data_IF_378781971594
#
_entry.id   IF_378781971594
#
_cell.length_a   1.000
_cell.length_b   1.000
_cell.length_c   1.000
_cell.angle_alpha   90.00
_cell.angle_beta   90.00
_cell.angle_gamma   90.00
#
_symmetry.space_group_name_H-M   'P 1'
#
loop_
_entity.id
_entity.type
_entity.pdbx_description
1 polymer ?
#
# COMPACT_ATOMS: atom_id res chain seq x y z
N UNK A 1 -56.55 -77.32 -6.65
CA UNK A 1 -55.58 -76.83 -5.93
C UNK A 1 -54.77 -76.28 -7.06
N UNK A 2 -54.40 -75.37 -7.41
CA UNK A 2 -53.11 -74.50 -8.05
C UNK A 2 -53.46 -73.05 -7.82
N UNK A 3 -52.42 -72.76 -6.77
CA UNK A 3 -52.08 -71.29 -6.03
C UNK A 3 -51.21 -70.85 -7.53
N UNK A 4 -51.33 -69.86 -7.84
CA UNK A 4 -50.93 -68.65 -8.87
C UNK A 4 -50.38 -67.46 -8.23
N UNK A 5 -48.98 -67.33 -8.09
CA UNK A 5 -48.04 -66.42 -7.41
C UNK A 5 -47.73 -65.48 -8.24
N UNK A 6 -48.22 -64.27 -7.93
CA UNK A 6 -48.40 -62.92 -8.69
C UNK A 6 -46.97 -62.33 -8.18
N UNK A 7 -45.97 -62.31 -8.79
CA UNK A 7 -44.67 -61.46 -8.23
C UNK A 7 -45.27 -60.45 -8.84
N UNK A 8 -45.44 -59.14 -8.39
CA UNK A 8 -44.80 -57.50 -8.90
C UNK A 8 -44.02 -57.35 -8.69
N UNK A 9 -43.29 -56.96 -9.57
CA UNK A 9 -41.66 -55.93 -9.92
C UNK A 9 -42.21 -54.53 -9.39
N UNK A 10 -41.66 -54.41 -8.38
CA UNK A 10 -41.14 -53.02 -8.02
C UNK A 10 -40.21 -52.30 -8.95
N UNK A 11 -39.83 -51.60 -10.15
CA UNK A 11 -39.00 -50.81 -10.12
C UNK A 11 -38.89 -49.54 -9.55
N UNK A 12 -37.82 -49.57 -8.72
CA UNK A 12 -37.30 -48.38 -8.04
C UNK A 12 -36.52 -47.41 -9.13
N UNK A 13 -37.27 -46.42 -9.59
CA UNK A 13 -36.87 -45.04 -10.59
C UNK A 13 -36.14 -44.76 -9.20
N UNK A 14 -34.34 -45.07 -9.43
CA UNK A 14 -33.35 -43.71 -8.67
C UNK A 14 -32.77 -42.78 -9.37
N UNK A 15 -33.61 -41.35 -9.74
CA UNK A 15 -33.34 -40.06 -9.81
C UNK A 15 -32.47 -39.65 -9.53
N UNK A 16 -31.10 -39.92 -10.39
CA UNK A 16 -29.95 -39.91 -10.05
C UNK A 16 -30.06 -38.04 -9.91
N UNK A 17 -29.54 -37.49 -8.71
CA UNK A 17 -29.89 -36.13 -8.55
C UNK A 17 -28.44 -35.95 -8.72
N UNK A 18 -28.00 -35.76 -10.50
CA UNK A 18 -26.75 -34.78 -10.71
C UNK A 18 -26.92 -33.72 -10.15
N UNK A 19 -26.10 -33.41 -8.75
CA UNK A 19 -25.60 -32.16 -8.34
C UNK A 19 -24.53 -31.24 -9.17
N UNK A 20 -24.93 -30.19 -9.59
CA UNK A 20 -24.44 -29.56 -10.69
C UNK A 20 -23.26 -29.01 -10.35
N UNK A 21 -21.71 -29.39 -11.31
CA UNK A 21 -20.51 -29.35 -11.23
C UNK A 21 -20.52 -28.13 -10.91
N UNK A 22 -19.63 -27.46 -10.14
CA UNK A 22 -19.46 -25.48 -9.58
C UNK A 22 -18.77 -25.46 -11.59
N UNK A 23 -18.39 -25.76 -11.89
CA UNK A 23 -17.69 -25.23 -13.18
C UNK A 23 -19.23 -25.19 -13.89
N UNK A 24 -20.05 -25.66 -14.14
CA UNK A 24 -21.47 -25.32 -14.47
C UNK A 24 -22.62 -23.99 -13.62
N UNK A 25 -21.85 -24.46 -12.51
CA UNK A 25 -22.71 -23.33 -12.15
C UNK A 25 -22.35 -22.02 -11.88
N UNK A 26 -20.55 -21.86 -11.90
CA UNK A 26 -19.79 -20.61 -12.19
C UNK A 26 -20.27 -20.16 -13.48
N UNK A 27 -19.97 -20.78 -14.50
CA UNK A 27 -20.46 -20.61 -15.80
C UNK A 27 -21.75 -19.72 -16.24
N UNK A 28 -23.01 -20.46 -15.20
CA UNK A 28 -24.35 -19.54 -15.37
C UNK A 28 -24.50 -18.53 -14.41
N UNK A 29 -23.41 -18.39 -13.19
CA UNK A 29 -23.47 -17.45 -12.34
C UNK A 29 -22.91 -16.16 -13.40
N UNK A 30 -21.68 -16.34 -13.94
CA UNK A 30 -20.59 -15.33 -14.60
C UNK A 30 -21.46 -14.84 -15.81
N UNK A 31 -22.33 -15.79 -16.16
CA UNK A 31 -23.27 -15.17 -17.82
C UNK A 31 -24.40 -14.28 -17.12
N UNK A 32 -24.54 -14.46 -16.00
CA UNK A 32 -25.42 -13.67 -15.74
C UNK A 32 -25.03 -12.06 -15.15
N UNK A 33 -24.15 -12.30 -14.49
CA UNK A 33 -23.16 -11.45 -14.04
C UNK A 33 -22.74 -10.35 -15.58
N UNK A 34 -22.46 -11.30 -16.38
CA UNK A 34 -21.81 -10.41 -17.82
C UNK A 34 -22.90 -9.59 -18.98
N UNK A 35 -23.79 -9.97 -18.33
CA UNK A 35 -25.74 -9.54 -18.82
C UNK A 35 -25.99 -8.24 -18.15
N UNK A 36 -25.11 -8.25 -17.12
CA UNK A 36 -25.59 -6.99 -16.40
C UNK A 36 -25.44 -5.65 -16.84
N UNK A 37 -26.45 -4.87 -16.85
CA UNK A 37 -26.50 -3.60 -17.20
C UNK A 37 -25.18 -2.36 -16.95
N UNK A 38 -25.03 -2.29 -15.63
CA UNK A 38 -23.65 -1.92 -15.44
C UNK A 38 -22.30 -2.55 -16.07
N UNK A 39 -22.08 -3.61 -16.91
CA UNK A 39 -21.12 -3.79 -17.21
C UNK A 39 -21.09 -3.69 -19.23
N UNK A 40 -22.01 -2.84 -19.41
CA UNK A 40 -22.52 -2.72 -21.14
C UNK A 40 -21.70 -2.47 -21.69
N UNK A 41 -20.86 -1.69 -20.99
CA UNK A 41 -19.25 -1.29 -21.69
C UNK A 41 -18.18 -1.50 -20.76
N UNK A 42 -18.04 -2.22 -19.58
CA UNK A 42 -16.85 -2.91 -19.01
C UNK A 42 -16.38 -3.97 -19.74
N UNK A 43 -15.58 -4.12 -19.18
CA UNK A 43 -14.05 -5.38 -19.37
C UNK A 43 -13.89 -6.17 -18.25
N UNK A 44 -13.51 -7.52 -17.85
CA UNK A 44 -13.95 -8.44 -17.10
C UNK A 44 -13.31 -9.53 -17.08
N UNK A 45 -12.76 -10.25 -16.60
CA UNK A 45 -12.08 -11.25 -16.10
C UNK A 45 -11.60 -12.34 -15.28
N UNK A 46 -12.32 -13.30 -15.18
CA UNK A 46 -12.10 -14.36 -13.74
C UNK A 46 -11.26 -15.36 -14.20
N UNK A 47 -10.54 -16.10 -13.87
CA UNK A 47 -9.36 -17.17 -13.83
C UNK A 47 -9.69 -18.03 -12.24
N UNK A 48 -10.37 -18.88 -12.24
CA UNK A 48 -10.33 -20.08 -11.50
C UNK A 48 -9.69 -21.25 -11.49
N UNK A 49 -9.35 -21.70 -10.26
CA UNK A 49 -8.17 -22.84 -10.48
C UNK A 49 -8.80 -23.75 -9.15
N UNK A 50 -8.41 -25.26 -9.21
CA UNK A 50 -8.32 -26.30 -8.01
C UNK A 50 -7.17 -25.83 -7.24
N UNK A 51 -6.82 -25.05 -6.51
CA UNK A 51 -5.60 -25.10 -5.42
C UNK A 51 -4.78 -26.11 -5.85
N UNK A 52 -5.05 -27.56 -5.07
CA UNK A 52 -4.43 -28.63 -5.09
C UNK A 52 -4.06 -29.55 -6.68
N UNK A 53 -4.94 -29.70 -7.48
CA UNK A 53 -4.93 -30.20 -8.97
C UNK A 53 -3.96 -29.31 -9.91
N UNK A 54 -4.07 -27.97 -9.61
CA UNK A 54 -3.82 -26.99 -10.54
C UNK A 54 -5.03 -27.45 -12.12
N UNK A 55 -5.95 -27.82 -11.72
CA UNK A 55 -7.06 -27.94 -13.06
C UNK A 55 -7.75 -26.23 -13.04
N UNK A 56 -8.29 -26.14 -14.33
CA UNK A 56 -9.04 -24.82 -14.47
C UNK A 56 -10.33 -25.16 -14.37
N UNK A 57 -10.88 -24.63 -13.56
CA UNK A 57 -12.51 -24.48 -13.24
C UNK A 57 -13.00 -23.74 -13.92
N UNK A 58 -12.57 -22.51 -13.87
CA UNK A 58 -13.14 -21.23 -14.67
C UNK A 58 -11.89 -20.45 -15.41
N UNK A 59 -12.35 -20.19 -16.67
CA UNK A 59 -11.23 -19.33 -17.40
C UNK A 59 -12.40 -18.08 -18.19
N UNK A 60 -12.41 -16.92 -18.15
CA UNK A 60 -13.08 -15.82 -19.22
C UNK A 60 -12.04 -15.19 -18.90
N UNK A 61 -11.55 -14.49 -20.23
CA UNK A 61 -10.26 -13.73 -20.71
C UNK A 61 -9.30 -13.34 -19.29
N UNK A 62 -8.93 -14.62 -19.16
CA UNK A 62 -7.49 -14.79 -18.59
C UNK A 62 -6.66 -14.26 -18.66
N UNK A 63 -5.88 -13.75 -19.70
CA UNK A 63 -5.04 -13.70 -20.65
C UNK A 63 -4.80 -11.62 -20.66
N UNK A 64 -6.18 -11.23 -20.32
CA UNK A 64 -6.12 -9.99 -21.06
C UNK A 64 -5.94 -8.76 -19.79
N UNK A 65 -5.03 -8.31 -20.26
CA UNK A 65 -4.38 -7.42 -19.42
C UNK A 65 -5.14 -6.53 -18.65
N UNK A 66 -5.61 -6.22 -17.78
CA UNK A 66 -6.60 -5.17 -16.85
C UNK A 66 -5.66 -4.53 -16.05
N UNK A 67 -6.30 -2.89 -15.56
CA UNK A 67 -5.93 -2.51 -14.43
C UNK A 67 -6.10 -3.23 -13.39
N UNK A 68 -5.53 -4.05 -12.45
CA UNK A 68 -5.08 -4.41 -10.71
C UNK A 68 -5.82 -3.49 -10.05
N UNK A 69 -5.77 -2.29 -9.98
CA UNK A 69 -5.97 -1.93 -9.00
C UNK A 69 -4.53 -2.31 -7.68
N UNK A 70 -5.53 -2.15 -6.42
CA UNK A 70 -4.77 -2.84 -4.94
C UNK A 70 -4.59 -4.12 -4.92
N UNK A 71 -5.41 -5.11 -6.41
CA UNK A 71 -4.79 -6.67 -6.10
C UNK A 71 -3.37 -6.61 -6.57
N UNK A 72 -2.39 -5.77 -7.48
CA UNK A 72 -1.00 -5.72 -7.57
C UNK A 72 -0.09 -5.94 -6.35
N UNK A 73 -0.59 -5.52 -5.19
CA UNK A 73 -0.15 -5.63 -3.94
C UNK A 73 0.24 -7.33 -3.84
N UNK A 74 -0.78 -8.16 -4.73
CA UNK A 74 -0.10 -9.90 -4.22
C UNK A 74 0.82 -10.29 -4.91
N UNK A 75 1.50 -9.34 -6.08
CA UNK A 75 2.38 -9.76 -6.95
C UNK A 75 3.39 -8.85 -6.22
N UNK A 76 3.75 -7.88 -5.59
CA UNK A 76 4.72 -7.32 -4.82
C UNK A 76 4.90 -7.60 -3.62
N UNK A 77 3.96 -8.22 -3.00
CA UNK A 77 4.65 -9.08 -1.51
C UNK A 77 4.76 -10.14 -1.43
N UNK A 78 4.26 -11.24 -3.12
CA UNK A 78 4.99 -12.45 -3.20
C UNK A 78 6.18 -12.00 -3.53
N UNK A 79 6.97 -11.18 -4.07
CA UNK A 79 8.20 -10.60 -4.92
C UNK A 79 9.27 -10.36 -3.50
N UNK A 80 8.22 -9.88 -2.67
CA UNK A 80 9.20 -9.50 -1.37
C UNK A 80 9.81 -10.72 -0.27
N UNK A 81 8.74 -11.37 -0.58
CA UNK A 81 8.74 -12.34 0.32
C UNK A 81 10.16 -13.21 -0.53
N UNK A 82 10.25 -13.37 -1.61
CA UNK A 82 11.23 -14.28 -2.15
C UNK A 82 12.52 -13.33 -2.31
N UNK A 83 12.44 -12.04 -2.87
CA UNK A 83 13.72 -11.55 -2.75
C UNK A 83 14.51 -11.04 -1.38
N UNK A 84 13.72 -10.52 -0.57
CA UNK A 84 14.32 -9.90 0.94
C UNK A 84 14.03 -10.86 1.99
N UNK A 85 13.00 -11.80 1.96
CA UNK A 85 12.68 -13.29 2.95
C UNK A 85 11.99 -12.30 4.02
N UNK A 86 11.61 -13.72 4.65
CA UNK A 86 10.31 -12.70 6.06
C UNK A 86 10.86 -11.71 7.51
N UNK A 87 12.41 -11.96 7.31
CA UNK A 87 13.00 -11.56 8.31
C UNK A 87 13.67 -10.34 8.01
N UNK A 88 13.80 -9.96 7.08
CA UNK A 88 14.60 -8.68 6.32
C UNK A 88 13.77 -7.20 7.29
N UNK A 89 15.17 -6.58 7.59
CA UNK A 89 14.55 -5.23 8.08
C UNK A 89 15.04 -3.72 7.55
N UNK A 90 14.50 -2.95 7.89
CA UNK A 90 14.71 -1.61 6.96
C UNK A 90 15.72 -1.36 8.05
N UNK A 91 16.85 -0.46 7.88
CA UNK A 91 17.97 0.53 9.19
C UNK A 91 17.56 1.77 8.90
N UNK A 92 17.68 2.51 9.45
CA UNK A 92 17.83 4.46 10.08
C UNK A 92 18.55 4.34 11.09
N UNK A 93 19.48 4.77 10.28
CA UNK A 93 20.94 5.76 11.50
C UNK A 93 20.97 6.85 11.95
N UNK A 94 20.92 7.15 13.03
CA UNK A 94 21.80 8.03 13.65
C UNK A 94 22.94 8.10 13.93
N UNK A 95 23.55 9.72 13.22
CA UNK A 95 25.04 9.40 13.96
C UNK A 95 25.53 10.99 13.30
N UNK A 96 26.88 11.06 13.76
CA UNK A 96 27.88 12.86 13.32
C UNK A 96 29.24 12.15 12.48
N UNK A 97 29.25 13.26 12.09
CA UNK A 97 30.85 13.55 11.74
C UNK A 97 31.15 14.58 12.00
N UNK A 98 32.90 15.11 12.42
CA UNK A 98 33.95 15.69 12.52
C UNK A 98 34.21 15.46 14.06
N UNK A 99 34.39 16.68 14.81
CA UNK A 99 34.87 16.39 15.91
C UNK A 99 34.21 17.21 17.24
N UNK A 100 34.55 16.48 18.15
CA UNK A 100 33.68 17.00 19.64
C UNK A 100 34.86 17.76 20.56
N UNK A 101 34.88 18.64 20.58
CA UNK A 101 35.77 19.69 21.49
C UNK A 101 35.34 21.01 22.40
N UNK A 102 35.50 20.68 23.80
CA UNK A 102 34.82 21.47 24.64
C UNK A 102 33.39 21.64 25.22
N UNK A 103 32.38 20.38 24.22
CA UNK A 103 31.04 20.61 24.53
C UNK A 103 30.37 20.96 23.10
N UNK A 104 31.17 20.93 22.40
CA UNK A 104 30.81 21.67 20.99
C UNK A 104 30.85 20.41 19.79
N UNK A 105 30.31 19.69 18.85
CA UNK A 105 30.00 19.71 17.76
C UNK A 105 30.62 20.19 16.55
N UNK A 106 31.91 20.47 15.84
CA UNK A 106 32.30 20.87 15.36
C UNK A 106 32.24 19.78 14.01
N UNK A 107 31.13 19.79 13.34
CA UNK A 107 30.45 18.45 12.42
C UNK A 107 29.29 18.74 12.32
N UNK A 108 28.09 17.94 11.28
CA UNK A 108 26.82 17.88 11.39
C UNK A 108 26.47 16.76 12.20
N UNK A 109 24.93 16.65 12.43
CA UNK A 109 24.20 15.28 12.55
C UNK A 109 23.16 15.07 11.86
N UNK A 110 23.36 13.71 11.29
CA UNK A 110 22.35 12.69 10.45
C UNK A 110 21.61 12.17 10.78
N UNK A 111 20.47 11.95 10.09
CA UNK A 111 20.05 10.69 10.12
C UNK A 111 19.70 10.17 8.84
N UNK A 112 20.12 9.19 8.45
CA UNK A 112 20.01 8.40 7.22
C UNK A 112 19.22 7.05 7.12
N UNK A 113 17.81 7.60 6.55
CA UNK A 113 17.43 6.63 5.75
C UNK A 113 17.70 5.76 5.14
N UNK A 114 16.94 3.98 5.13
CA UNK A 114 17.38 2.86 4.62
C UNK A 114 15.69 2.47 4.11
N UNK A 115 14.88 3.39 3.45
CA UNK A 115 13.52 3.34 3.11
C UNK A 115 12.67 2.75 3.89
N UNK A 116 12.68 2.75 5.21
CA UNK A 116 12.12 1.72 6.36
C UNK A 116 10.43 2.90 5.70
N UNK A 117 9.40 2.04 5.60
CA UNK A 117 7.79 2.67 5.80
C UNK A 117 6.87 2.71 6.66
N UNK A 118 8.13 2.23 7.48
CA UNK A 118 7.22 2.32 9.14
C UNK A 118 8.11 3.14 9.88
N UNK A 119 8.70 3.88 10.14
CA UNK A 119 9.28 4.75 10.79
C UNK A 119 8.37 6.13 10.69
N UNK A 120 8.21 6.01 11.89
CA UNK A 120 7.37 6.81 12.75
C UNK A 120 5.61 6.68 12.76
N UNK A 121 5.79 5.46 12.34
CA UNK A 121 4.14 4.77 12.23
C UNK A 121 3.70 4.28 13.88
N UNK A 122 2.68 5.02 13.54
CA UNK A 122 1.46 4.52 14.96
C UNK A 122 1.56 2.65 15.17
N UNK A 123 1.52 2.25 13.90
CA UNK A 123 1.26 0.74 13.73
C UNK A 123 1.73 -0.06 14.52
N UNK A 124 2.86 0.05 15.41
CA UNK A 124 4.12 -0.65 15.79
C UNK A 124 4.35 0.27 17.39
N UNK A 125 4.19 -0.75 18.19
CA UNK A 125 4.97 -0.10 19.43
C UNK A 125 6.42 0.80 19.23
N UNK A 126 7.39 0.14 19.02
CA UNK A 126 8.64 0.47 18.49
C UNK A 126 8.96 0.95 17.35
N UNK A 127 7.56 1.34 16.66
CA UNK A 127 7.73 2.54 15.81
C UNK A 127 7.51 3.95 15.73
N UNK A 128 6.40 4.13 16.64
CA UNK A 128 5.71 4.90 16.64
C UNK A 128 6.91 6.46 16.95
N UNK A 129 6.50 7.61 16.84
CA UNK A 129 7.15 8.78 16.54
C UNK A 129 8.26 9.25 17.98
N UNK A 130 7.54 9.28 18.79
CA UNK A 130 7.64 9.91 20.16
C UNK A 130 8.51 8.68 20.94
N UNK A 131 8.91 7.71 20.21
CA UNK A 131 9.49 6.27 20.56
C UNK A 131 10.92 6.40 19.79
N UNK A 132 10.82 6.39 18.61
CA UNK A 132 12.10 6.92 17.49
C UNK A 132 13.22 7.92 18.12
N UNK A 133 12.07 9.28 18.16
CA UNK A 133 12.36 10.76 18.89
C UNK A 133 13.17 10.66 20.29
N UNK A 134 12.70 9.93 21.20
CA UNK A 134 13.19 9.78 22.15
C UNK A 134 14.84 9.32 22.47
N UNK A 135 14.69 7.77 21.63
CA UNK A 135 15.93 6.95 21.40
C UNK A 135 16.98 7.89 20.68
N UNK A 136 16.72 8.45 19.56
CA UNK A 136 17.67 9.56 19.20
C UNK A 136 18.49 10.54 19.93
N UNK A 137 17.45 10.96 20.88
CA UNK A 137 17.95 12.16 21.55
C UNK A 137 18.78 11.67 22.61
N UNK A 138 18.29 10.48 22.92
CA UNK A 138 19.56 9.79 23.87
C UNK A 138 20.66 9.67 23.19
N UNK A 139 20.62 8.78 22.36
CA UNK A 139 22.02 8.91 21.39
C UNK A 139 22.98 10.38 21.32
N UNK A 140 22.24 11.78 21.46
CA UNK A 140 22.88 12.94 21.07
C UNK A 140 22.71 13.38 22.70
N UNK A 141 21.99 12.90 23.52
CA UNK A 141 22.91 13.09 24.91
C UNK A 141 23.84 12.75 25.71
N UNK A 142 23.91 11.43 24.95
CA UNK A 142 25.50 10.44 25.55
C UNK A 142 26.41 11.81 24.59
N UNK A 143 26.61 12.38 24.36
CA UNK A 143 27.71 13.19 23.79
C UNK A 143 27.81 14.31 24.21
N UNK A 144 27.14 14.61 25.35
CA UNK A 144 27.29 15.78 26.54
C UNK A 144 27.49 17.03 26.08
N UNK A 145 27.26 17.46 24.36
CA UNK A 145 27.41 18.64 23.91
C UNK A 145 26.44 19.87 25.09
N UNK A 146 27.04 21.05 24.18
CA UNK A 146 25.82 22.64 24.43
C UNK A 146 25.97 22.81 23.00
N UNK A 147 26.36 22.63 22.08
CA UNK A 147 26.80 22.99 20.63
C UNK A 147 26.75 21.92 19.57
N UNK A 148 26.13 22.20 18.76
CA UNK A 148 26.29 21.36 17.59
C UNK A 148 26.62 22.79 16.49
N UNK A 149 27.59 22.71 15.90
CA UNK A 149 28.73 23.69 15.05
C UNK A 149 28.53 23.31 13.48
N UNK A 150 27.41 23.09 13.36
CA UNK A 150 26.67 22.48 11.84
C UNK A 150 25.31 21.78 11.53
N UNK A 151 25.12 20.92 10.67
CA UNK A 151 23.71 21.20 10.09
C UNK A 151 22.84 19.95 11.13
N UNK A 152 21.70 19.94 11.17
CA UNK A 152 21.37 18.51 11.44
C UNK A 152 20.32 18.53 10.15
N UNK A 153 20.59 16.75 9.51
CA UNK A 153 20.35 16.64 8.14
C UNK A 153 19.74 15.28 7.90
N UNK A 154 18.98 15.01 7.07
CA UNK A 154 18.44 14.28 6.39
C UNK A 154 18.59 13.58 5.37
N UNK A 155 19.41 12.02 5.25
CA UNK A 155 19.91 11.62 3.95
C UNK A 155 19.33 10.51 3.60
N UNK A 156 18.65 10.94 2.10
CA UNK A 156 17.64 9.77 1.79
C UNK A 156 18.42 9.66 0.36
N UNK A 157 19.67 9.57 -0.09
CA UNK A 157 20.08 9.33 -1.56
C UNK A 157 20.07 7.72 -1.70
N UNK A 158 19.69 6.72 -0.92
CA UNK A 158 19.50 5.36 -1.54
C UNK A 158 18.72 5.59 -2.23
N UNK A 159 17.42 5.99 -1.94
CA UNK A 159 16.44 6.12 -3.42
C UNK A 159 16.56 7.28 -3.84
N UNK A 160 15.80 7.06 -5.68
CA UNK A 160 16.08 8.36 -6.54
C UNK A 160 15.13 9.52 -5.52
N UNK A 161 15.54 10.97 -6.07
CA UNK A 161 14.76 11.78 -5.58
C UNK A 161 12.96 12.25 -5.86
N UNK A 162 13.08 11.88 -7.02
CA UNK A 162 11.34 11.73 -7.55
C UNK A 162 11.10 10.53 -6.44
N UNK A 163 10.07 11.25 -5.98
CA UNK A 163 9.14 10.12 -4.59
C UNK A 163 7.83 9.28 -5.04
N UNK A 164 6.98 9.76 -6.50
CA UNK A 164 6.04 9.44 -7.05
C UNK A 164 6.59 8.60 -8.51
N UNK A 165 6.04 7.39 -8.27
CA UNK A 165 6.14 6.83 -9.66
C UNK A 165 5.13 7.24 -10.73
N UNK A 166 5.90 6.96 -11.70
CA UNK A 166 4.64 7.71 -13.30
C UNK A 166 3.63 6.66 -13.42
N UNK A 167 2.65 7.78 -14.08
CA UNK A 167 1.12 6.65 -13.83
C UNK A 167 0.18 7.11 -12.99
N UNK A 168 0.15 7.58 -12.15
CA UNK A 168 -0.29 8.11 -11.07
C UNK A 168 -0.98 9.29 -11.44
N UNK A 169 -2.14 9.41 -10.96
CA UNK A 169 -3.43 10.79 -11.56
C UNK A 169 -3.26 11.97 -10.72
N UNK A 170 -3.34 13.16 -10.97
CA UNK A 170 -2.88 14.13 -10.46
C UNK A 170 -3.97 14.23 -8.94
N UNK A 171 -5.07 13.87 -9.01
CA UNK A 171 -6.27 13.93 -8.11
C UNK A 171 -5.76 12.98 -6.93
N UNK A 172 -4.73 11.88 -6.69
CA UNK A 172 -4.46 11.04 -6.06
C UNK A 172 -3.23 11.63 -5.24
N UNK A 173 -2.67 12.54 -5.73
CA UNK A 173 -1.18 12.78 -4.99
C UNK A 173 -1.28 13.45 -4.05
N UNK A 174 -2.28 14.30 -3.53
CA UNK A 174 -1.56 15.06 -2.42
C UNK A 174 -2.88 14.24 -1.40
N UNK A 175 -3.54 13.15 -1.24
CA UNK A 175 -4.00 12.14 -0.35
C UNK A 175 -3.47 11.40 -0.16
N UNK A 176 -3.75 10.56 1.39
CA UNK A 176 -2.13 9.69 2.34
C UNK A 176 -2.13 8.45 1.30
N UNK A 177 -3.24 8.17 0.04
CA UNK A 177 -2.85 6.83 -0.57
C UNK A 177 -1.99 7.32 -1.55
N UNK A 178 -1.44 8.47 -1.96
CA UNK A 178 -0.93 8.89 -2.71
C UNK A 178 0.66 9.57 -2.27
N UNK A 179 0.75 9.05 -1.12
CA UNK A 179 1.77 9.46 -0.54
C UNK A 179 3.19 8.78 -1.38
N UNK A 180 4.39 9.59 -1.75
CA UNK A 180 5.25 9.04 -2.73
C UNK A 180 6.11 8.33 -1.33
N UNK A 181 7.32 7.77 -2.17
CA UNK A 181 8.69 7.07 -1.32
C UNK A 181 9.87 8.04 -1.35
N UNK A 182 10.51 8.32 -0.02
CA UNK A 182 11.79 8.58 0.03
C UNK A 182 12.65 7.76 0.93
N UNK A 183 13.82 7.44 0.62
CA UNK A 183 14.75 6.99 1.60
C UNK A 183 15.06 6.87 2.96
N UNK A 184 14.13 7.84 3.12
CA UNK A 184 13.72 8.80 4.57
C UNK A 184 12.61 8.88 5.02
N UNK A 185 11.31 8.16 5.34
CA UNK A 185 10.02 8.15 5.16
C UNK A 185 9.94 8.22 6.44
N UNK A 186 8.82 9.30 6.73
CA UNK A 186 8.10 9.63 8.18
C UNK A 186 6.69 9.36 8.12
N UNK A 187 6.46 8.56 9.65
CA UNK A 187 4.32 8.59 9.51
C UNK A 187 4.15 8.59 8.64
N UNK A 188 4.37 7.39 8.04
CA UNK A 188 4.08 6.94 6.34
C UNK A 188 3.59 7.34 5.47
N UNK A 189 4.32 8.71 5.81
CA UNK A 189 4.15 9.93 4.69
C UNK A 189 2.85 10.77 4.58
N UNK A 190 2.65 10.38 5.82
CA UNK A 190 1.40 10.58 5.92
C UNK A 190 1.02 12.14 6.86
N UNK A 191 0.04 12.98 6.68
CA UNK A 191 -0.53 14.21 7.53
C UNK A 191 -2.02 13.70 7.45
N UNK A 192 -2.58 14.48 9.33
CA UNK A 192 -4.15 14.49 9.22
C UNK A 192 -4.16 15.96 9.54
N UNK A 193 -5.34 16.02 8.44
CA UNK A 193 -6.03 17.42 7.98
C UNK A 193 -7.51 17.57 8.89
N UNK A 194 -7.37 18.26 9.98
CA UNK A 194 -8.09 18.30 11.28
C UNK A 194 -9.39 19.28 10.96
N UNK A 195 -10.80 19.06 10.32
CA UNK A 195 -11.59 20.31 10.05
C UNK A 195 -13.09 20.49 10.65
N UNK A 196 -13.65 21.09 10.53
CA UNK A 196 -14.72 21.85 11.44
C UNK A 196 -15.91 22.03 9.75
N UNK A 197 -17.08 20.94 10.29
CA UNK A 197 -18.00 21.45 9.14
C UNK A 197 -18.67 23.03 9.49
N UNK A 198 -19.46 23.54 8.70
CA UNK A 198 -20.10 24.68 9.13
C UNK A 198 -21.57 24.11 9.90
N UNK A 199 -22.55 25.22 9.64
CA UNK A 199 -23.63 24.73 10.52
C UNK A 199 -25.02 24.34 9.60
N UNK A 200 -24.85 24.35 8.09
CA UNK A 200 -25.63 23.77 7.31
C UNK A 200 -25.18 23.64 6.09
N UNK A 201 -25.28 22.42 5.41
CA UNK A 201 -25.28 21.75 3.94
C UNK A 201 -24.93 23.22 3.19
N UNK A 202 -23.65 23.41 2.19
CA UNK A 202 -23.16 24.47 1.36
C UNK A 202 -22.01 25.47 2.46
N UNK A 203 -21.93 25.45 3.43
CA UNK A 203 -21.43 26.44 4.66
C UNK A 203 -19.85 26.20 4.20
N UNK A 204 -18.87 26.88 4.24
CA UNK A 204 -17.79 26.63 4.19
C UNK A 204 -17.31 26.07 5.54
N UNK A 205 -16.14 25.12 5.47
CA UNK A 205 -15.19 24.26 6.18
C UNK A 205 -13.87 25.11 6.92
N UNK A 206 -14.07 25.12 7.96
CA UNK A 206 -12.48 25.63 8.77
C UNK A 206 -11.60 24.40 8.70
N UNK A 207 -10.60 24.85 8.89
CA UNK A 207 -9.32 23.90 8.69
C UNK A 207 -9.09 24.50 10.39
N UNK A 208 -8.80 23.65 11.43
CA UNK A 208 -8.55 23.49 13.00
C UNK A 208 -6.51 23.10 12.71
N UNK A 209 -6.20 22.61 12.09
CA UNK A 209 -4.95 22.66 11.86
C UNK A 209 -4.06 20.67 11.58
N UNK A 210 -3.24 20.50 10.93
CA UNK A 210 -2.88 19.45 11.33
C UNK A 210 -1.76 18.27 11.86
N UNK A 211 -1.59 16.85 11.57
CA UNK A 211 -0.72 16.13 12.56
C UNK A 211 -0.25 15.41 11.83
N UNK A 212 1.30 15.30 11.45
CA UNK A 212 2.01 16.46 12.07
C UNK A 212 1.72 17.82 11.40
N UNK A 213 2.16 18.64 12.30
CA UNK A 213 2.20 20.29 11.59
C UNK A 213 3.31 20.25 10.79
N UNK A 214 2.36 21.47 9.15
CA UNK A 214 3.16 20.99 8.04
C UNK A 214 3.95 22.25 8.26
N UNK A 215 5.15 22.71 7.80
CA UNK A 215 5.80 23.28 8.10
C UNK A 215 5.51 24.56 6.79
N UNK A 216 4.91 24.24 5.78
CA UNK A 216 5.00 25.00 4.60
C UNK A 216 3.75 25.04 3.71
N UNK A 217 2.50 25.49 4.73
CA UNK A 217 1.09 25.30 4.14
C UNK A 217 0.17 26.19 3.73
N UNK A 218 0.27 26.90 2.41
CA UNK A 218 -0.69 27.34 2.22
C UNK A 218 -2.13 26.68 1.41
N UNK A 219 -2.77 26.38 1.92
CA UNK A 219 -3.94 25.83 2.10
C UNK A 219 -4.89 26.82 1.16
N UNK A 220 -5.00 26.37 0.01
CA UNK A 220 -6.75 27.16 -0.73
C UNK A 220 -8.00 26.27 -0.22
N UNK A 221 -8.44 27.05 0.65
CA UNK A 221 -9.87 26.34 1.10
C UNK A 221 -10.37 26.12 0.32
N UNK A 222 -11.43 25.47 -0.39
CA UNK A 222 -12.58 25.20 -1.22
C UNK A 222 -13.18 24.28 -0.75
N UNK A 223 -13.23 23.53 0.36
CA UNK A 223 -13.84 22.49 1.09
C UNK A 223 -15.57 23.15 1.28
N UNK A 224 -16.18 22.29 1.39
CA UNK A 224 -18.11 22.60 1.53
C UNK A 224 -18.29 22.07 2.77
N UNK A 225 -19.44 22.17 2.83
CA UNK A 225 -20.07 21.20 4.61
C UNK A 225 -21.27 20.20 3.67
N UNK A 226 -21.25 18.75 3.38
CA UNK A 226 -21.92 18.35 2.49
C UNK A 226 -22.97 17.58 3.43
N UNK A 227 -23.67 16.64 2.98
CA UNK A 227 -24.93 16.56 3.69
C UNK A 227 -24.83 15.63 4.93
N UNK A 228 -25.25 15.24 5.90
CA UNK A 228 -25.05 14.68 7.25
C UNK A 228 -25.17 12.93 6.61
N UNK A 229 -24.09 12.63 7.17
CA UNK A 229 -23.75 11.25 6.76
C UNK A 229 -23.30 10.77 4.92
N UNK A 230 -22.83 11.85 4.78
CA UNK A 230 -22.48 11.92 3.10
C UNK A 230 -20.78 11.31 2.93
N UNK A 231 -20.52 11.17 4.18
CA UNK A 231 -19.01 10.65 4.10
C UNK A 231 -17.76 11.43 3.87
N UNK A 232 -16.70 10.74 3.16
CA UNK A 232 -15.41 11.86 3.34
C UNK A 232 -15.97 11.89 1.65
N UNK A 233 -15.81 12.89 1.23
CA UNK A 233 -15.64 13.58 -0.06
C UNK A 233 -14.70 14.44 -0.28
N UNK A 234 -13.84 14.76 0.36
CA UNK A 234 -13.01 15.73 0.45
C UNK A 234 -11.71 15.21 -0.17
N UNK A 235 -10.91 16.36 -1.23
CA UNK A 235 -9.81 15.62 -2.12
C UNK A 235 -8.93 16.72 -1.84
N UNK A 236 -7.64 16.68 -1.82
CA UNK A 236 -6.68 17.45 -1.51
C UNK A 236 -5.26 16.96 -2.89
N UNK A 237 -5.45 18.59 -3.34
CA UNK A 237 -4.20 18.29 -4.95
C UNK A 237 -3.25 19.38 -4.03
N UNK A 238 -1.99 18.34 -3.75
CA UNK A 238 -0.92 18.95 -3.34
C UNK A 238 0.19 18.31 -3.74
N UNK A 239 1.07 18.82 -4.59
CA UNK A 239 2.07 18.48 -5.42
C UNK A 239 3.53 17.89 -4.63
N UNK A 240 4.08 16.87 -5.01
CA UNK A 240 5.00 16.90 -4.61
C UNK A 240 6.57 18.06 -4.18
N UNK A 241 6.85 18.53 -3.29
CA UNK A 241 8.05 19.46 -2.77
C UNK A 241 7.37 20.50 -3.04
N UNK A 242 6.09 20.79 -3.26
CA UNK A 242 5.30 22.09 -3.36
C UNK A 242 4.82 22.52 -2.09
N UNK A 243 4.33 23.94 -2.29
CA UNK A 243 4.13 25.11 -1.02
C UNK A 243 2.36 24.98 -0.73
N UNK A 244 2.31 25.05 -1.80
CA UNK A 244 0.59 25.11 -2.36
C UNK A 244 -0.27 24.06 -2.49
N UNK A 245 -1.07 24.05 -1.69
CA UNK A 245 -2.58 22.61 -1.76
C UNK A 245 -3.99 23.65 -1.87
N UNK A 246 -4.63 22.82 -2.52
CA UNK A 246 -6.28 23.12 -2.96
C UNK A 246 -6.64 22.29 -2.15
N UNK A 247 -7.99 22.57 -1.38
CA UNK A 247 -8.54 21.44 -0.79
C UNK A 247 -10.18 21.68 -1.35
N UNK A 248 -10.49 20.68 -2.33
CA UNK A 248 -11.93 20.58 -2.94
C UNK A 248 -12.84 19.37 -2.18
N UNK A 249 -14.25 19.59 -2.75
CA UNK A 249 -15.51 18.55 -2.19
C UNK A 249 -15.83 18.53 -0.68
N UNK A 250 -16.68 17.57 0.13
CA UNK A 250 -17.25 17.99 0.87
C UNK A 250 -17.12 16.89 2.10
N UNK A 251 -17.24 17.51 3.40
CA UNK A 251 -17.46 16.50 4.47
C UNK A 251 -18.72 16.58 4.53
N UNK A 252 -19.30 15.47 5.81
CA UNK A 252 -20.34 15.74 6.43
C UNK A 252 -20.13 16.68 7.40
N UNK A 253 -22.27 17.02 7.16
CA UNK A 253 -22.93 17.83 8.26
C UNK A 253 -22.37 17.30 9.25
N UNK A 254 -22.23 17.69 10.93
CA UNK A 254 -22.30 17.46 12.40
C UNK A 254 -21.40 16.51 12.57
N UNK A 255 -20.30 16.31 12.25
CA UNK A 255 -18.74 15.73 12.43
C UNK A 255 -17.65 16.32 12.80
N UNK A 256 -17.70 17.41 14.01
CA UNK A 256 -16.83 18.00 14.16
C UNK A 256 -15.59 17.82 15.89
N UNK A 257 -14.56 17.28 15.33
CA UNK A 257 -13.66 17.73 14.36
C UNK A 257 -14.44 16.52 13.24
N UNK A 258 -13.96 16.76 11.95
CA UNK A 258 -13.84 16.10 10.94
C UNK A 258 -12.58 15.75 10.16
N UNK A 259 -11.81 14.15 10.41
CA UNK A 259 -10.43 14.28 9.66
C UNK A 259 -10.83 13.47 8.37
N UNK A 260 -9.83 14.19 7.51
CA UNK A 260 -9.06 13.52 6.01
C UNK A 260 -7.68 13.39 5.99
N UNK A 261 -6.98 12.49 5.49
CA UNK A 261 -6.01 12.65 5.21
C UNK A 261 -4.70 12.71 3.79
N UNK A 262 -3.53 13.17 4.15
CA UNK A 262 -3.17 14.06 2.83
C UNK A 262 -1.43 12.85 2.82
N UNK A 263 -0.83 13.19 1.94
CA UNK A 263 0.23 13.21 1.47
C UNK A 263 1.70 14.50 1.92
N UNK A 264 2.37 13.83 2.33
CA UNK A 264 3.41 14.52 3.22
C UNK A 264 4.57 14.74 2.09
N UNK A 265 4.09 16.75 1.80
CA UNK A 265 5.44 16.55 0.53
C UNK A 265 6.69 16.50 0.47
N UNK A 266 7.09 16.35 1.92
CA UNK A 266 8.82 16.44 1.88
C UNK A 266 8.89 15.31 3.19
N UNK A 267 8.52 14.10 3.02
CA UNK A 267 8.85 13.14 4.28
C UNK A 267 9.92 13.51 5.29
N UNK A 268 11.28 13.51 4.48
CA UNK A 268 12.70 13.21 4.78
C UNK A 268 13.19 14.45 6.47
N UNK A 269 12.49 15.29 5.79
CA UNK A 269 12.32 17.05 6.36
C UNK A 269 12.12 16.74 8.10
N UNK A 270 10.59 16.11 8.41
CA UNK A 270 9.83 15.68 9.24
C UNK A 270 10.25 15.04 10.12
N UNK A 271 11.35 14.44 10.30
CA UNK A 271 12.28 13.70 11.19
C UNK A 271 13.44 14.56 11.78
N UNK A 272 13.82 14.90 11.03
CA UNK A 272 15.03 16.14 10.79
C UNK A 272 14.45 17.40 11.38
N UNK A 273 13.67 17.55 11.78
CA UNK A 273 12.59 19.11 12.24
C UNK A 273 12.46 18.09 13.31
N UNK A 274 11.62 17.53 13.72
CA UNK A 274 11.44 16.89 15.20
C UNK A 274 12.58 17.22 15.87
N UNK A 275 13.67 16.47 15.83
CA UNK A 275 14.38 15.84 16.77
C UNK A 275 15.48 16.79 17.12
N UNK A 276 15.26 18.28 15.73
CA UNK A 276 16.18 19.49 16.23
C UNK A 276 15.13 20.40 17.03
N UNK A 277 14.25 20.17 17.19
CA UNK A 277 12.93 20.66 18.37
C UNK A 277 13.34 20.03 19.29
N UNK A 278 13.34 18.78 20.03
CA UNK A 278 14.03 18.07 21.16
C UNK A 278 15.14 18.54 21.34
N UNK A 279 16.19 18.41 20.62
CA UNK A 279 17.69 18.90 20.97
C UNK A 279 17.93 20.52 21.25
N UNK A 280 16.88 21.43 20.79
CA UNK A 280 16.39 22.56 21.05
C UNK A 280 16.31 22.65 23.02
N UNK A 281 15.26 22.39 23.12
CA UNK A 281 14.17 21.81 24.49
C UNK A 281 15.41 21.40 25.23
N UNK A 282 16.74 20.63 24.69
CA UNK A 282 17.56 20.70 25.76
C UNK A 282 18.92 21.37 26.37
N UNK A 283 18.54 23.17 25.56
CA UNK A 283 19.15 23.90 25.85
C UNK A 283 20.53 23.66 24.73
N UNK A 284 20.39 22.94 23.98
CA UNK A 284 21.59 22.77 22.93
C UNK A 284 21.87 23.88 22.09
N UNK A 285 22.33 24.38 21.28
CA UNK A 285 22.70 25.60 20.50
C UNK A 285 22.80 24.58 18.88
N UNK A 286 22.20 25.11 18.27
CA UNK A 286 22.33 24.68 16.79
C UNK A 286 22.29 25.57 15.62
N UNK A 287 23.79 26.24 15.49
CA UNK A 287 23.75 27.26 14.21
C UNK A 287 24.12 26.61 12.58
N UNK A 288 23.92 25.48 12.12
CA UNK A 288 23.88 25.22 10.81
C UNK A 288 22.21 25.03 10.60
N UNK A 289 22.01 24.55 9.10
CA UNK A 289 20.80 24.46 8.99
C UNK A 289 20.31 23.42 9.26
N UNK A 290 18.54 23.74 9.97
CA UNK A 290 17.83 23.11 10.73
C UNK A 290 16.88 22.96 9.96
N UNK A 291 15.73 22.32 9.81
CA UNK A 291 16.42 20.70 8.94
C UNK A 291 16.95 20.60 7.55
N UNK A 292 18.04 20.98 7.68
CA UNK A 292 18.59 20.59 6.42
C UNK A 292 18.58 19.06 5.50
N UNK A 293 18.19 18.97 4.41
CA UNK A 293 17.77 17.29 3.63
C UNK A 293 18.60 17.42 2.42
N UNK A 294 18.73 16.51 2.15
CA UNK A 294 19.73 16.08 0.99
C UNK A 294 19.23 16.78 -0.38
N UNK A 295 18.14 16.49 -0.68
CA UNK A 295 17.44 17.46 -2.01
C UNK A 295 18.30 18.84 -1.64
N UNK A 296 18.03 19.54 -0.67
CA UNK A 296 18.84 20.83 -0.51
C UNK A 296 20.43 21.14 -0.65
N UNK A 297 20.97 19.85 0.18
CA UNK A 297 22.48 19.84 -0.40
C UNK A 297 22.57 19.77 -1.80
N UNK A 298 21.63 18.92 -2.61
CA UNK A 298 21.77 18.61 -4.14
C UNK A 298 21.69 19.66 -5.28
N UNK A 299 20.60 20.75 -4.87
CA UNK A 299 19.94 21.88 -4.59
C UNK A 299 21.03 22.86 -5.12
N UNK A 300 21.54 22.91 -3.96
CA UNK A 300 22.50 24.19 -3.65
C UNK A 300 24.36 23.67 -4.31
N UNK A 301 24.55 22.45 -5.13
CA UNK A 301 25.25 21.82 -5.29
C UNK A 301 26.76 21.45 -4.66
N UNK A 302 26.11 20.81 -3.66
CA UNK A 302 26.81 20.37 -2.16
C UNK A 302 26.77 18.82 -2.39
N UNK A 303 28.06 18.85 -1.58
CA UNK A 303 28.36 16.92 -1.69
C UNK A 303 27.76 16.57 -0.32
N UNK A 304 26.60 15.71 -0.52
CA UNK A 304 26.27 14.79 0.58
C UNK A 304 27.48 14.51 1.89
N UNK A 305 26.88 14.59 2.82
CA UNK A 305 28.09 14.26 3.74
C UNK A 305 27.24 13.19 4.44
N UNK A 306 28.25 12.72 5.51
CA UNK A 306 27.54 11.28 5.94
C UNK A 306 28.20 10.95 7.17
N UNK A 307 27.42 10.02 8.63
CA UNK A 307 28.36 9.85 9.53
C UNK A 307 29.21 9.62 9.62
N UNK A 308 30.28 9.70 10.52
CA UNK A 308 31.55 9.01 10.73
C UNK A 308 31.23 8.23 11.68
N UNK A 309 30.13 8.55 12.83
CA UNK A 309 30.14 8.01 13.86
C UNK A 309 28.61 7.73 13.95
N UNK A 310 28.20 6.55 14.51
CA UNK A 310 26.74 6.07 15.05
C UNK A 310 26.62 5.75 16.34
N UNK A 311 25.40 7.08 16.68
CA UNK A 311 24.76 6.89 17.79
C UNK A 311 23.68 6.07 18.56
N UNK A 312 22.61 5.65 17.52
CA UNK A 312 21.68 5.09 17.36
C UNK A 312 21.69 4.47 15.79
N UNK A 313 21.01 3.09 16.03
CA UNK A 313 20.19 2.35 15.00
C UNK A 313 18.86 1.96 15.26
N UNK A 314 17.83 1.96 14.60
CA UNK A 314 16.92 1.81 14.19
C UNK A 314 16.28 0.34 13.35
N UNK A 315 16.05 -0.64 13.54
CA UNK A 315 15.49 -1.56 12.80
C UNK A 315 14.10 -1.55 12.97
N UNK A 316 13.11 -1.97 11.72
CA UNK A 316 11.69 -1.78 11.43
C UNK A 316 11.30 -3.40 11.86
N UNK A 317 9.99 -2.95 12.13
CA UNK A 317 9.57 -4.68 12.10
C UNK A 317 9.97 -5.68 10.65
N UNK A 318 10.27 -7.05 10.88
CA UNK A 318 10.47 -7.92 10.19
C UNK A 318 9.47 -7.44 8.98
N UNK A 319 9.80 -8.11 8.16
CA UNK A 319 8.91 -8.11 6.57
C UNK A 319 7.73 -8.65 6.80
N UNK A 320 7.50 -9.81 6.94
CA UNK A 320 6.32 -10.37 7.43
C UNK A 320 5.56 -9.37 7.83
N UNK A 321 5.35 -9.12 9.16
CA UNK A 321 4.92 -7.63 10.20
C UNK A 321 4.54 -6.56 8.70
N UNK A 322 5.41 -5.92 8.36
CA UNK A 322 5.06 -5.02 6.70
C UNK A 322 4.25 -5.48 6.12
N UNK A 323 4.54 -6.68 5.67
CA UNK A 323 3.18 -7.25 4.23
C UNK A 323 1.55 -7.15 5.36
N UNK A 324 2.05 -7.49 6.05
CA UNK A 324 0.91 -7.74 6.95
C UNK A 324 0.22 -6.62 6.68
N UNK A 325 0.32 -5.44 7.05
CA UNK A 325 -0.05 -3.81 6.87
C UNK A 325 -0.33 -3.72 5.14
N UNK A 326 0.66 -3.96 4.78
CA UNK A 326 0.78 -3.64 3.42
C UNK A 326 -0.63 -4.60 2.65
N UNK A 327 -1.09 -5.45 2.98
CA UNK A 327 -1.93 -6.57 2.46
C UNK A 327 -3.31 -5.89 3.30
N UNK A 328 -3.12 -5.79 4.48
CA UNK A 328 -4.30 -5.86 5.05
C UNK A 328 -5.16 -4.49 5.32
N UNK A 329 -4.39 -3.45 4.99
CA UNK A 329 -4.99 -1.56 5.28
C UNK A 329 -4.42 -1.50 4.13
N UNK A 330 -3.98 -2.27 2.67
CA UNK A 330 -3.71 -1.93 1.22
C UNK A 330 -2.92 -0.79 1.37
N UNK A 331 -2.28 -0.14 2.44
CA UNK A 331 -1.08 0.82 1.97
C UNK A 331 -0.21 0.91 1.37
N UNK A 332 -0.71 2.15 0.07
CA UNK A 332 0.58 2.19 -1.28
C UNK A 332 1.53 2.27 -1.02
N UNK A 333 2.01 3.32 0.14
CA UNK A 333 3.57 3.58 0.34
C UNK A 333 4.42 2.32 0.19
N UNK A 334 4.13 1.89 1.18
CA UNK A 334 5.08 0.07 1.30
C UNK A 334 4.80 -0.76 0.13
N UNK A 335 4.26 -0.51 -0.84
CA UNK A 335 4.16 -1.03 -2.03
C UNK A 335 5.84 -0.18 -2.75
N UNK A 336 5.33 0.73 -3.01
CA UNK A 336 6.75 1.92 -3.26
C UNK A 336 7.69 1.57 -2.61
N UNK A 337 8.14 1.07 -1.42
CA UNK A 337 8.84 1.41 -0.89
C UNK A 337 9.46 0.05 -1.23
N UNK A 338 8.65 -1.45 -1.32
CA UNK A 338 9.03 -2.42 -1.74
C UNK A 338 9.43 -2.35 -2.95
N UNK A 339 9.11 -1.56 -3.81
CA UNK A 339 9.94 -2.09 -5.18
C UNK A 339 11.10 -1.24 -5.82
N UNK A 340 11.12 -0.32 -4.84
CA UNK A 340 12.35 0.72 -4.86
C UNK A 340 13.73 -0.14 -3.61
N UNK A 341 13.19 -1.04 -2.70
CA UNK A 341 13.91 -1.58 -2.61
C UNK A 341 14.67 -3.03 -2.82
N UNK A 342 13.83 -3.21 -3.76
CA UNK A 342 14.46 -4.45 -4.29
C UNK A 342 15.64 -4.06 -5.60
N UNK A 343 15.21 -2.92 -5.88
CA UNK A 343 16.38 -2.01 -7.09
C UNK A 343 17.56 -1.94 -6.36
N UNK A 344 17.33 -1.75 -4.76
CA UNK A 344 18.63 -0.80 -3.82
C UNK A 344 19.23 -2.19 -3.80
N UNK A 345 18.85 -3.07 -2.94
CA UNK A 345 19.04 -4.63 -2.82
C UNK A 345 20.08 -5.20 -4.10
N UNK A 346 19.68 -5.27 -4.60
CA UNK A 346 20.32 -5.48 -6.24
C UNK A 346 21.22 -4.88 -6.58
N UNK A 347 21.41 -3.28 -7.01
CA UNK A 347 21.71 -3.22 -7.69
C UNK A 347 22.55 -1.50 -7.06
N UNK A 348 22.28 -1.57 -5.71
CA UNK A 348 22.74 -0.41 -4.93
C UNK A 348 22.07 0.89 -4.81
N UNK A 349 21.04 1.33 -5.69
CA UNK A 349 20.14 2.38 -5.52
C UNK A 349 18.80 2.26 -5.91
N UNK A 350 18.07 2.85 -5.40
CA UNK A 350 16.10 2.42 -5.32
C UNK A 350 15.63 3.23 -6.35
N UNK A 351 15.23 2.66 -7.28
CA UNK A 351 14.07 3.57 -8.46
C UNK A 351 12.96 2.55 -9.08
N UNK A 352 11.42 2.92 -8.98
CA UNK A 352 10.53 2.50 -9.40
C UNK A 352 10.79 1.58 -10.42
N UNK A 353 11.40 2.50 -11.85
CA UNK A 353 11.59 1.50 -12.95
C UNK A 353 12.37 0.14 -13.01
N UNK A 354 13.96 0.40 -12.45
CA UNK A 354 14.63 -0.63 -11.80
C UNK A 354 13.98 -1.99 -11.25
N UNK A 355 12.99 -1.37 -9.96
CA UNK A 355 12.60 -2.48 -9.06
C UNK A 355 11.48 -2.83 -10.17
N UNK A 356 10.67 -2.40 -10.61
CA UNK A 356 9.13 -2.92 -11.84
C UNK A 356 10.74 -3.99 -13.10
N UNK A 357 11.46 -4.05 -13.50
CA UNK A 357 12.16 -4.74 -14.24
C UNK A 357 12.47 -5.55 -13.09
N UNK A 358 13.09 -5.47 -12.05
CA UNK A 358 13.45 -6.57 -11.42
C UNK A 358 12.09 -8.03 -10.80
N UNK A 359 10.98 -7.10 -10.85
CA UNK A 359 9.28 -7.95 -10.69
C UNK A 359 9.34 -8.97 -11.77
N UNK A 360 9.65 -7.94 -12.84
CA UNK A 360 9.33 -8.68 -14.23
C UNK A 360 10.14 -9.83 -14.11
N UNK A 361 11.21 -9.54 -14.43
CA UNK A 361 12.14 -10.32 -14.78
C UNK A 361 12.22 -11.71 -13.68
N UNK A 362 11.96 -11.35 -12.54
CA UNK A 362 11.72 -12.60 -11.37
C UNK A 362 10.42 -13.87 -11.88
N UNK A 363 9.52 -12.64 -12.32
CA UNK A 363 8.33 -13.78 -12.68
C UNK A 363 8.15 -14.53 -14.12
N UNK A 364 9.00 -13.74 -14.95
CA UNK A 364 9.71 -14.51 -16.06
C UNK A 364 10.68 -15.76 -15.98
N UNK A 365 11.91 -15.87 -14.74
CA UNK A 365 11.95 -17.26 -14.32
C UNK A 365 11.71 -17.75 -13.81
N UNK A 366 10.29 -17.59 -13.33
CA UNK A 366 9.11 -18.40 -12.91
C UNK A 366 8.38 -19.15 -14.15
N UNK A 367 8.61 -19.30 -14.89
CA UNK A 367 7.51 -19.30 -16.68
C UNK A 367 6.52 -18.40 -16.72
N UNK A 368 5.68 -17.06 -16.11
CA UNK A 368 4.85 -16.41 -16.76
C UNK A 368 5.90 -15.40 -17.70
N UNK A 369 4.69 -15.23 -18.87
CA UNK A 369 4.87 -14.13 -19.84
C UNK A 369 5.46 -12.87 -19.26
N UNK A 370 6.40 -12.19 -19.25
CA UNK A 370 6.65 -10.59 -18.53
C UNK A 370 5.71 -9.89 -19.09
N UNK A 371 4.76 -9.96 -20.92
CA UNK A 371 4.13 -8.89 -20.73
C UNK A 371 2.43 -9.61 -19.53
N UNK A 372 2.42 -10.27 -19.25
CA UNK A 372 1.05 -10.41 -18.32
C UNK A 372 1.47 -9.61 -16.82
N UNK A 373 2.57 -8.96 -16.68
CA UNK A 373 2.82 -8.13 -16.16
C UNK A 373 3.47 -6.31 -16.59
N UNK A 374 2.25 -6.00 -16.99
CA UNK A 374 3.04 -4.48 -17.76
C UNK A 374 2.44 -3.39 -16.61
N UNK A 375 3.49 -3.54 -16.01
CA UNK A 375 3.10 -2.90 -14.21
C UNK A 375 3.92 -1.02 -14.43
N UNK A 376 3.47 -0.55 -13.78
CA UNK A 376 4.17 0.84 -13.63
C UNK A 376 4.64 1.38 -11.86
N UNK A 377 3.99 0.77 -10.92
CA UNK A 377 3.98 0.74 -9.66
C UNK A 377 4.43 -0.54 -8.54
N UNK A 378 4.32 -0.49 -7.66
CA UNK A 378 4.26 -1.46 -6.67
C UNK A 378 2.76 -1.65 -5.90
N UNK A 379 2.58 -0.43 -5.88
CA UNK A 379 0.79 -0.50 -5.01
C UNK A 379 -0.12 -0.36 -5.49
N UNK A 380 -0.82 -0.64 -7.29
CA UNK A 380 -1.46 -0.50 -8.01
C UNK A 380 -2.40 0.06 -7.89
N UNK A 381 -1.78 1.70 -7.92
CA UNK A 381 -2.37 2.77 -7.78
C UNK A 381 -2.66 3.48 -9.09
N UNK A 382 -1.77 3.50 -9.47
CA UNK A 382 -1.53 3.47 -11.03
C UNK A 382 -2.38 2.80 -11.91
N UNK A 383 -3.15 4.01 -12.55
CA UNK A 383 -4.55 2.96 -13.66
C UNK A 383 -3.59 2.90 -15.00
N UNK A 384 -2.50 2.69 -15.06
CA UNK A 384 -1.70 2.27 -16.25
C UNK A 384 -0.77 0.89 -16.16
N UNK A 385 -1.08 0.45 -14.81
CA UNK A 385 -0.93 -1.16 -14.34
C UNK A 385 -2.05 -1.93 -15.44
N UNK A 386 -1.08 -3.00 -16.28
CA UNK A 386 -1.90 -4.04 -16.71
C UNK A 386 -1.57 -5.31 -16.59
N UNK A 387 -2.53 -6.38 -15.74
CA UNK A 387 -2.29 -7.62 -15.47
C UNK A 387 -3.29 -8.32 -15.81
N UNK A 388 -2.97 -10.00 -16.02
CA UNK A 388 -3.62 -10.43 -16.28
C UNK A 388 -4.22 -11.43 -14.71
N UNK A 389 -5.30 -11.61 -15.29
CA UNK A 389 -5.87 -12.27 -13.59
C UNK A 389 -5.01 -13.95 -14.13
N UNK A 390 -4.66 -14.80 -15.33
CA UNK A 390 -3.65 -15.77 -15.21
C UNK A 390 -2.52 -15.47 -14.18
N UNK A 391 -1.76 -14.42 -14.96
CA UNK A 391 -0.14 -14.17 -13.94
C UNK A 391 -0.88 -14.13 -11.99
N UNK A 392 -2.12 -13.04 -11.64
CA UNK A 392 -2.69 -12.72 -10.15
C UNK A 392 -2.21 -14.72 -10.02
N UNK A 393 -3.10 -15.89 -10.46
CA UNK A 393 -3.32 -16.98 -9.75
C UNK A 393 -1.99 -17.68 -9.85
N UNK A 394 -1.62 -17.58 -10.86
CA UNK A 394 -0.15 -18.69 -10.93
C UNK A 394 1.19 -17.86 -9.80
N UNK A 395 0.87 -16.60 -9.32
CA UNK A 395 1.91 -16.14 -8.61
C UNK A 395 1.08 -16.31 -6.87
N UNK A 396 -0.23 -16.78 -6.99
CA UNK A 396 -0.70 -16.86 -5.44
C UNK A 396 -0.60 -18.19 -5.23
N UNK A 397 -0.85 -19.24 -6.67
CA UNK A 397 -0.33 -20.74 -6.46
C UNK A 397 1.27 -21.20 -6.07
N UNK A 398 1.83 -20.46 -6.25
CA UNK A 398 3.34 -20.22 -6.06
C UNK A 398 3.61 -19.92 -4.64
N UNK A 399 2.94 -18.52 -4.08
CA UNK A 399 3.12 -18.37 -2.85
C UNK A 399 2.89 -19.51 -2.33
N UNK A 400 1.61 -20.23 -2.35
CA UNK A 400 0.51 -21.68 -1.63
C UNK A 400 1.62 -22.53 -1.40
N UNK A 401 2.60 -22.82 -2.12
CA UNK A 401 3.93 -23.82 -1.88
C UNK A 401 5.22 -23.27 -1.38
N UNK A 402 5.24 -22.24 -0.83
CA UNK A 402 6.22 -21.72 0.18
C UNK A 402 6.03 -21.37 1.50
N UNK A 403 7.47 -21.66 2.14
CA UNK A 403 7.44 -21.84 3.87
C UNK A 403 6.80 -20.23 4.53
N UNK A 404 7.21 -19.67 3.61
CA UNK A 404 6.37 -18.21 3.98
C UNK A 404 5.06 -17.98 4.14
N UNK A 405 4.31 -19.21 3.21
CA UNK A 405 2.98 -18.73 3.21
C UNK A 405 1.89 -18.89 3.77
N UNK A 406 2.03 -19.15 5.13
CA UNK A 406 1.54 -18.96 6.70
C UNK A 406 1.10 -17.06 6.91
N UNK A 407 2.26 -16.58 7.02
CA UNK A 407 2.61 -15.35 6.94
C UNK A 407 1.94 -14.20 6.14
N UNK A 408 1.88 -14.59 4.78
CA UNK A 408 0.98 -13.98 3.77
C UNK A 408 -0.50 -14.67 3.45
N UNK A 409 -0.75 -15.45 3.89
CA UNK A 409 -2.04 -15.68 4.10
C UNK A 409 -3.24 -14.66 5.06
N UNK A 410 -2.38 -15.12 6.40
CA UNK A 410 -2.20 -14.22 7.80
C UNK A 410 -2.91 -12.89 7.54
N UNK A 411 -2.03 -12.08 6.14
CA UNK A 411 -1.80 -10.77 6.35
C UNK A 411 -3.02 -10.22 4.77
N UNK A 412 -3.84 -11.40 4.36
CA UNK A 412 -4.92 -11.63 3.52
C UNK A 412 -6.26 -10.67 4.16
N UNK A 413 -6.63 -9.52 3.98
CA UNK A 413 -8.10 -9.65 4.84
C UNK A 413 -8.76 -10.70 4.48
N UNK A 414 -10.11 -10.69 5.20
CA UNK A 414 -11.48 -11.65 4.70
C UNK A 414 -12.07 -11.05 4.51
N UNK A 415 -12.99 -10.78 3.50
CA UNK A 415 -14.30 -10.25 2.37
C UNK A 415 -14.98 -11.52 2.36
N UNK A 416 -16.42 -11.45 2.05
CA UNK A 416 -17.16 -12.47 1.82
C UNK A 416 -16.93 -13.83 2.18
N UNK A 417 -16.36 -13.76 3.47
CA UNK A 417 -15.98 -14.97 3.85
C UNK A 417 -14.59 -16.17 3.29
N UNK A 418 -14.01 -15.04 2.03
CA UNK A 418 -12.71 -15.45 1.52
C UNK A 418 -12.06 -14.33 1.76
N UNK A 419 -10.13 -15.42 1.94
CA UNK A 419 -9.16 -14.69 2.03
C UNK A 419 -8.79 -14.19 0.85
N UNK A 420 -9.14 -12.58 0.72
CA UNK A 420 -8.91 -11.91 -0.85
C UNK A 420 -8.25 -10.65 -0.20
N UNK A 421 -7.54 -10.37 -1.50
CA UNK A 421 -6.99 -9.16 -1.18
C UNK A 421 -8.21 -7.97 -2.67
N UNK A 422 -8.50 -6.83 -1.66
CA UNK A 422 -9.23 -6.21 -2.50
C UNK A 422 -8.37 -5.33 -3.59
N UNK A 423 -9.07 -4.71 -4.93
CA UNK A 423 -8.66 -3.50 -5.50
C UNK A 423 -9.75 -2.92 -5.85
N UNK A 424 -9.43 -1.34 -5.58
CA UNK A 424 -10.60 -0.11 -6.64
C UNK A 424 -9.50 1.02 -6.48
N UNK A 425 -9.57 1.31 -7.99
CA UNK A 425 -9.61 2.94 -8.25
C UNK A 425 -10.58 3.42 -8.67
N UNK A 426 -11.07 4.66 -9.98
CA UNK A 426 -12.02 5.07 -10.60
C UNK A 426 -12.23 4.00 -11.80
N UNK A 427 -13.30 3.08 -11.88
CA UNK A 427 -13.84 2.22 -12.45
C UNK A 427 -13.25 0.55 -12.61
N UNK A 428 -12.93 0.92 -11.77
CA UNK A 428 -12.02 -0.19 -11.32
C UNK A 428 -12.63 -1.20 -10.29
N UNK A 429 -12.37 -2.04 -10.18
CA UNK A 429 -12.65 -3.13 -9.40
C UNK A 429 -12.13 -4.76 -9.09
N UNK A 430 -11.35 -5.06 -7.89
CA UNK A 430 -10.88 -6.52 -8.12
C UNK A 430 -11.02 -7.02 -6.60
N UNK A 431 -10.71 -8.73 -6.94
CA UNK A 431 -10.60 -9.32 -6.26
C UNK A 431 -9.56 -10.74 -6.25
N UNK A 432 -8.95 -10.84 -5.48
CA UNK A 432 -8.01 -11.91 -5.88
C UNK A 432 -7.26 -12.56 -4.63
N UNK A 433 -7.44 -14.26 -4.44
CA UNK A 433 -7.25 -14.79 -3.24
C UNK A 433 -7.50 -16.37 -3.12
N UNK A 434 -7.92 -16.87 -2.10
CA UNK A 434 -8.02 -18.12 -1.53
C UNK A 434 -9.45 -18.05 -1.04
N UNK A 435 -10.20 -19.72 -1.07
CA UNK A 435 -11.11 -20.19 -0.67
C UNK A 435 -11.26 -21.52 -0.34
N UNK A 436 -11.73 -21.76 0.27
CA UNK A 436 -12.18 -23.06 0.91
C UNK A 436 -13.86 -24.14 0.69
N UNK A 437 -14.01 -24.58 0.13
CA UNK A 437 -14.76 -24.65 -0.38
C UNK A 437 -15.92 -25.75 1.21
N UNK A 438 -16.85 -25.92 1.47
CA UNK A 438 -17.55 -26.72 2.50
C UNK A 438 -17.30 -28.66 2.77
N UNK A 439 -17.16 -28.24 1.20
CA UNK A 439 -16.45 -29.93 0.95
C UNK A 439 -14.96 -29.96 0.93
N UNK A 440 -14.59 -28.91 1.54
CA UNK A 440 -12.76 -29.25 1.44
C UNK A 440 -12.15 -28.84 0.51
N UNK A 441 -12.61 -28.33 -0.78
CA UNK A 441 -12.19 -27.90 -2.28
C UNK A 441 -11.38 -26.81 -2.06
N UNK A 442 -9.89 -26.70 -2.14
CA UNK A 442 -9.87 -25.29 -2.16
C UNK A 442 -9.21 -24.92 -3.60
N UNK A 443 -9.81 -23.05 -3.68
CA UNK A 443 -9.46 -22.70 -4.84
C UNK A 443 -8.65 -21.79 -4.54
N UNK A 444 -7.92 -20.96 -6.10
CA UNK A 444 -7.30 -20.34 -5.84
C UNK A 444 -7.79 -19.25 -7.10
N UNK A 445 -8.34 -18.13 -7.03
CA UNK A 445 -8.96 -17.01 -8.05
C UNK A 445 -8.74 -15.60 -8.36
N UNK A 446 -8.82 -14.95 -9.32
CA UNK A 446 -8.63 -13.64 -9.61
C UNK A 446 -9.40 -13.14 -10.26
N UNK A 447 -10.65 -12.10 -10.12
CA UNK A 447 -11.69 -11.57 -10.87
C UNK A 447 -11.14 -10.41 -10.85
N UNK A 448 -11.24 -9.61 -11.97
CA UNK A 448 -11.24 -7.64 -12.36
C UNK A 448 -12.02 -7.77 -12.91
N UNK A 449 -12.46 -6.17 -12.60
CA UNK A 449 -13.92 -5.63 -13.68
C UNK A 449 -13.06 -4.35 -14.07
N UNK A 450 -12.77 -3.70 -15.23
CA UNK A 450 -12.87 -2.66 -15.25
C UNK A 450 -13.75 -1.45 -16.11
N UNK A 451 -14.06 -0.56 -16.18
CA UNK A 451 -15.17 0.16 -16.45
C UNK A 451 -16.36 0.13 -16.64
N UNK A 452 -16.91 -0.35 -15.49
CA UNK A 452 -17.66 -0.51 -15.14
C UNK A 452 -19.00 0.72 -14.61
N UNK A 453 -20.31 1.04 -15.01
CA UNK A 453 -21.06 2.01 -14.61
C UNK A 453 -21.41 1.97 -13.67
N UNK A 454 -22.34 2.80 -12.84
CA UNK A 454 -23.48 2.67 -11.67
C UNK A 454 -22.69 2.87 -10.28
N UNK A 455 -22.88 2.36 -9.52
CA UNK A 455 -22.93 1.81 -7.97
C UNK A 455 -21.74 0.76 -8.02
N UNK A 456 -20.79 0.97 -7.19
CA UNK A 456 -19.58 0.46 -6.92
C UNK A 456 -19.77 -0.97 -6.08
N UNK A 457 -20.84 -0.58 -5.49
CA UNK A 457 -21.47 -1.52 -3.84
C UNK A 457 -22.25 -2.41 -4.73
N UNK A 458 -23.19 -1.95 -5.68
CA UNK A 458 -23.81 -2.94 -6.15
C UNK A 458 -23.18 -3.95 -7.56
N UNK A 459 -21.92 -3.33 -7.81
CA UNK A 459 -21.28 -4.48 -8.80
C UNK A 459 -20.70 -5.13 -7.75
N UNK A 460 -20.01 -5.03 -6.43
CA UNK A 460 -19.24 -6.15 -5.48
C UNK A 460 -20.43 -6.80 -4.89
N UNK A 461 -21.73 -6.30 -4.86
CA UNK A 461 -22.49 -7.70 -4.86
C UNK A 461 -22.63 -8.72 -5.81
N UNK A 462 -22.52 -8.01 -6.91
CA UNK A 462 -22.85 -8.94 -8.09
C UNK A 462 -21.52 -9.83 -8.32
N UNK A 463 -20.55 -9.52 -7.86
CA UNK A 463 -19.54 -10.12 -8.22
C UNK A 463 -19.41 -11.46 -6.96
N UNK A 464 -19.77 -11.00 -5.89
CA UNK A 464 -20.05 -11.69 -4.69
C UNK A 464 -20.91 -12.87 -5.26
N UNK A 465 -22.00 -12.78 -5.62
CA UNK A 465 -22.88 -13.94 -6.15
C UNK A 465 -22.23 -14.89 -7.09
N UNK A 466 -21.19 -14.37 -7.99
CA UNK A 466 -20.70 -15.25 -8.68
C UNK A 466 -19.55 -15.94 -8.26
N UNK A 467 -18.51 -15.34 -7.08
CA UNK A 467 -17.34 -15.98 -6.09
C UNK A 467 -18.59 -17.07 -5.11
N UNK A 468 -19.43 -16.79 -5.03
CA UNK A 468 -20.45 -17.57 -3.51
C UNK A 468 -20.52 -18.74 -4.17
N UNK A 469 -20.58 -19.12 -5.78
CA UNK A 469 -20.28 -20.57 -6.18
C UNK A 469 -19.64 -21.14 -6.01
N UNK A 470 -17.97 -20.47 -5.11
CA UNK A 470 -17.05 -21.66 -4.64
C UNK A 470 -17.39 -21.92 -3.31
N UNK A 471 -18.32 -21.58 -2.60
CA UNK A 471 -18.51 -21.63 -1.56
C UNK A 471 -19.00 -23.03 -1.06
#
# INVERSE_FOLDING_TARGET
MKKVSLVAGCWLLVIGLNAQKVKDKIQKAYQQFESDSQLKHAINSLYVINAKTGEVVFDKNSQVGLAAASTQKIITATTAFELLGKDYRYKTELGYNGKIENGILKGNLFIVGGGDPTLGSWRYPTTIDTVILKNWLTGVRKLKIKKIDGDIAGVDDKFESQTTPDGWIWQDLGNYYGAGVSGLNWHENQYDLKLAPGKKEGDSVKILGTYPELEYNYMVNELRTGAKGSGDNGYIYFPPYGLNAFLRGTIPLGENPFVISGSLPMPSRYPVGFLGDMIKKEKINISGEWPATNIGYLANHEKVSYPEKILDTHYSPPLDSIIYWFLKKSINLYGEALIKTFAYEKKGFGSTDTGVVIVKDFWKQKGLDPEELNIKDGSGLSPQNRVTTHAQVEILKYAKSRSWFPYFFDALPEYNNMKMKSGTINDVKGYCGYHTSGDGTQYIFSFLVNNYSGSPSALVQKMYRVLDVLK
#
